data_IF_278776531741
#
_entry.id   IF_278776531741
#
_cell.length_a   1.000
_cell.length_b   1.000
_cell.length_c   1.000
_cell.angle_alpha   90.00
_cell.angle_beta   90.00
_cell.angle_gamma   90.00
#
_symmetry.space_group_name_H-M   'P 1'
#
loop_
_entity.id
_entity.type
_entity.pdbx_description
1 polymer ?
#
# COMPACT_ATOMS: atom_id res chain seq x y z
N UNK A 1 14.33 -1.51 -28.98
CA UNK A 1 14.16 -1.02 -28.10
C UNK A 1 12.61 -0.44 -27.80
N UNK A 2 11.66 -1.15 -27.86
CA UNK A 2 10.54 -0.64 -27.73
C UNK A 2 9.99 0.00 -26.84
N UNK A 3 9.92 1.06 -26.56
CA UNK A 3 9.54 2.70 -25.71
C UNK A 3 8.08 2.02 -25.29
N UNK A 4 8.16 1.32 -24.13
CA UNK A 4 6.58 0.77 -23.32
C UNK A 4 5.59 2.69 -22.85
N UNK A 5 4.74 2.85 -23.54
CA UNK A 5 4.09 3.61 -23.33
C UNK A 5 2.96 3.60 -21.73
N UNK A 6 2.76 4.56 -21.22
CA UNK A 6 2.55 4.57 -19.75
C UNK A 6 1.24 5.51 -20.34
N UNK A 7 -0.18 4.73 -19.87
CA UNK A 7 -1.73 6.03 -20.12
C UNK A 7 -1.23 5.66 -18.85
N UNK A 8 -2.01 6.86 -17.75
CA UNK A 8 -2.09 7.48 -16.87
C UNK A 8 -3.85 8.35 -16.40
N UNK A 9 -4.65 7.91 -15.73
CA UNK A 9 -5.64 8.90 -15.50
C UNK A 9 -5.55 9.12 -14.13
N UNK A 10 -5.88 9.97 -14.01
CA UNK A 10 -6.22 10.15 -12.10
C UNK A 10 -7.49 11.67 -12.13
N UNK A 11 -7.25 11.70 -10.47
CA UNK A 11 -8.63 12.54 -10.74
C UNK A 11 -7.73 13.67 -9.82
N UNK A 12 -7.57 15.30 -10.05
CA UNK A 12 -6.91 16.48 -9.14
C UNK A 12 -8.36 16.81 -8.28
N UNK A 13 -8.53 16.85 -7.09
CA UNK A 13 -9.60 17.64 -6.30
C UNK A 13 -9.05 19.26 -5.81
N UNK A 14 -9.24 20.57 -6.31
CA UNK A 14 -8.85 21.53 -5.76
C UNK A 14 -10.18 22.29 -4.80
N UNK A 15 -9.47 23.16 -3.80
CA UNK A 15 -10.42 23.55 -2.60
C UNK A 15 -11.39 24.48 -2.92
N UNK A 16 -11.20 25.08 -4.55
CA UNK A 16 -12.05 26.06 -5.17
C UNK A 16 -12.11 25.96 -6.43
N UNK A 17 -13.56 26.71 -7.17
CA UNK A 17 -13.05 26.41 -9.23
C UNK A 17 -11.83 27.78 -8.96
N UNK A 18 -11.56 28.48 -8.50
CA UNK A 18 -10.45 29.25 -8.61
C UNK A 18 -9.17 28.55 -8.84
N UNK A 19 -8.91 27.81 -8.13
CA UNK A 19 -7.84 26.64 -7.59
C UNK A 19 -7.53 25.76 -8.94
N UNK A 20 -8.52 25.59 -9.64
CA UNK A 20 -8.84 24.80 -10.72
C UNK A 20 -8.11 25.08 -11.96
N UNK A 21 -8.45 26.55 -12.37
CA UNK A 21 -7.77 27.30 -13.71
C UNK A 21 -6.25 26.89 -13.38
N UNK A 22 -5.72 27.84 -11.70
CA UNK A 22 -4.04 27.37 -11.51
C UNK A 22 -3.72 25.89 -12.10
N UNK A 23 -4.42 25.19 -11.69
CA UNK A 23 -3.93 23.75 -11.17
C UNK A 23 -3.94 22.95 -12.87
N UNK A 24 -4.81 23.58 -13.65
CA UNK A 24 -5.00 23.49 -14.97
C UNK A 24 -3.74 24.17 -15.77
N UNK A 25 -3.64 25.38 -15.88
CA UNK A 25 -2.45 25.85 -16.26
C UNK A 25 -0.78 25.12 -16.09
N UNK A 26 -1.17 24.87 -14.72
CA UNK A 26 0.52 24.50 -14.20
C UNK A 26 0.39 23.02 -14.99
N UNK A 27 -0.35 21.95 -14.88
CA UNK A 27 -0.34 20.84 -15.65
C UNK A 27 0.17 21.35 -17.02
N UNK A 28 -0.42 22.02 -17.61
CA UNK A 28 -0.14 22.64 -19.87
C UNK A 28 1.26 22.93 -19.33
N UNK A 29 1.63 23.80 -18.54
CA UNK A 29 3.14 24.24 -18.38
C UNK A 29 4.11 22.75 -18.60
N UNK A 30 3.51 22.42 -17.42
CA UNK A 30 4.41 20.90 -16.79
C UNK A 30 4.85 19.75 -18.01
N UNK A 31 3.60 19.89 -18.73
CA UNK A 31 3.64 19.21 -20.19
C UNK A 31 4.46 19.59 -21.17
N UNK A 32 4.54 21.03 -21.16
CA UNK A 32 4.78 22.11 -22.15
C UNK A 32 6.35 21.97 -21.67
N UNK A 33 6.86 21.55 -20.99
CA UNK A 33 8.00 21.56 -20.29
C UNK A 33 8.99 20.29 -20.80
N UNK A 34 8.18 19.54 -21.45
CA UNK A 34 8.63 18.13 -22.09
C UNK A 34 8.95 18.03 -23.41
N UNK A 35 9.85 16.98 -23.80
CA UNK A 35 10.13 17.08 -25.28
C UNK A 35 9.03 16.60 -25.76
N UNK A 36 9.22 17.35 -27.34
CA UNK A 36 7.53 16.83 -28.04
C UNK A 36 7.45 15.78 -28.23
N UNK A 37 6.28 15.17 -28.29
CA UNK A 37 5.90 14.19 -28.77
C UNK A 37 6.10 12.65 -26.91
N UNK A 38 6.58 13.58 -26.17
CA UNK A 38 7.04 12.40 -24.96
C UNK A 38 5.44 12.20 -24.08
N UNK A 39 4.88 13.03 -23.76
CA UNK A 39 3.18 13.04 -23.45
C UNK A 39 2.50 13.47 -24.29
N UNK A 40 1.11 12.36 -24.37
CA UNK A 40 0.10 12.85 -24.79
C UNK A 40 -0.81 12.78 -23.48
N UNK A 41 -1.98 13.97 -23.60
CA UNK A 41 -3.00 15.10 -22.37
C UNK A 41 -4.23 14.86 -23.02
N UNK A 42 -5.03 14.09 -21.83
CA UNK A 42 -6.37 15.18 -22.19
C UNK A 42 -7.13 15.60 -21.00
N UNK A 43 -7.34 16.64 -20.59
CA UNK A 43 -7.82 17.05 -19.47
C UNK A 43 -9.72 17.51 -19.13
N UNK A 44 -10.39 16.43 -19.19
CA UNK A 44 -11.71 17.04 -18.62
C UNK A 44 -12.58 17.50 -17.53
N UNK A 45 -13.07 18.17 -17.20
CA UNK A 45 -13.34 19.48 -16.18
C UNK A 45 -14.63 18.30 -16.18
N UNK A 46 -14.55 18.00 -14.87
CA UNK A 46 -15.89 17.35 -14.03
C UNK A 46 -17.28 17.69 -13.56
N UNK A 47 -18.41 17.74 -13.72
CA UNK A 47 -19.39 18.73 -13.88
C UNK A 47 -19.74 18.64 -12.19
N UNK A 48 -18.76 18.14 -11.36
CA UNK A 48 -19.73 18.50 -9.58
C UNK A 48 -18.28 18.51 -8.76
N UNK A 49 -17.60 19.81 -8.65
CA UNK A 49 -17.00 21.00 -7.62
C UNK A 49 -16.22 20.06 -6.88
N UNK A 50 -14.89 20.26 -6.92
CA UNK A 50 -13.93 20.88 -8.15
C UNK A 50 -12.97 20.15 -8.13
N UNK A 51 -13.19 18.59 -9.13
CA UNK A 51 -12.46 18.00 -9.88
C UNK A 51 -11.90 18.08 -10.90
N UNK A 52 -10.56 17.67 -11.66
CA UNK A 52 -9.32 17.24 -12.68
C UNK A 52 -9.72 16.10 -13.29
N UNK A 53 -10.32 15.44 -14.32
CA UNK A 53 -10.16 14.49 -15.16
C UNK A 53 -8.91 14.20 -15.81
N UNK A 54 -7.89 13.89 -15.28
CA UNK A 54 -6.82 13.75 -16.42
C UNK A 54 -6.08 12.64 -17.06
N UNK A 55 -5.67 12.48 -18.12
CA UNK A 55 -5.29 11.86 -18.84
C UNK A 55 -4.09 11.70 -19.21
N UNK A 56 -2.81 11.14 -19.05
CA UNK A 56 -1.51 11.19 -19.37
C UNK A 56 -1.25 9.94 -20.53
N UNK A 57 -0.24 10.19 -21.40
CA UNK A 57 0.39 8.99 -21.64
C UNK A 57 1.81 9.40 -22.32
N UNK A 58 2.54 8.55 -22.12
CA UNK A 58 4.34 8.93 -22.24
C UNK A 58 4.93 8.11 -21.95
N UNK A 59 5.91 8.39 -22.07
CA UNK A 59 6.41 7.31 -21.25
C UNK A 59 6.59 7.45 -19.50
N UNK A 60 7.48 6.69 -18.60
CA UNK A 60 6.60 6.56 -17.55
C UNK A 60 7.86 7.70 -16.64
N UNK A 61 8.86 7.92 -17.12
CA UNK A 61 9.67 9.35 -16.41
C UNK A 61 9.00 10.57 -16.91
N UNK A 62 8.64 11.04 -18.36
CA UNK A 62 7.97 12.34 -18.23
C UNK A 62 6.70 12.05 -17.15
N UNK A 63 5.99 11.14 -17.61
CA UNK A 63 4.56 11.28 -16.82
C UNK A 63 5.21 11.43 -15.19
N UNK A 64 5.88 11.09 -14.65
CA UNK A 64 6.40 10.85 -13.50
C UNK A 64 7.08 12.38 -12.92
N UNK A 65 7.55 13.46 -13.87
CA UNK A 65 8.28 14.35 -13.82
C UNK A 65 7.00 15.67 -13.67
N UNK A 66 6.03 15.81 -14.64
CA UNK A 66 4.56 15.99 -14.94
C UNK A 66 4.36 16.14 -13.47
N UNK A 67 3.95 14.81 -13.12
CA UNK A 67 2.93 14.70 -11.80
C UNK A 67 3.28 15.33 -10.80
N UNK A 68 5.08 15.04 -10.34
CA UNK A 68 6.12 15.80 -9.44
C UNK A 68 5.95 17.45 -9.15
N UNK A 69 5.30 17.98 -10.48
CA UNK A 69 5.23 19.35 -10.47
C UNK A 69 3.65 19.97 -10.00
N UNK A 70 3.20 19.20 -10.46
CA UNK A 70 1.45 19.07 -10.31
C UNK A 70 1.40 18.81 -8.52
N UNK A 71 2.12 18.38 -7.69
CA UNK A 71 2.11 18.23 -6.21
C UNK A 71 2.47 18.99 -5.91
N UNK A 72 3.03 20.17 -6.45
CA UNK A 72 3.86 21.36 -5.81
C UNK A 72 2.56 22.69 -5.99
N UNK A 73 1.64 22.16 -6.91
CA UNK A 73 0.84 23.32 -6.48
C UNK A 73 -0.20 23.64 -5.32
N UNK A 74 -0.23 24.45 -4.85
CA UNK A 74 -0.88 24.37 -3.29
C UNK A 74 -2.58 24.72 -3.47
N UNK A 75 -3.29 23.72 -2.53
CA UNK A 75 -4.47 22.89 -2.51
C UNK A 75 -4.74 21.84 -3.53
N UNK A 76 -3.66 21.12 -4.58
CA UNK A 76 -4.02 20.19 -5.60
C UNK A 76 -3.93 19.17 -4.34
N UNK A 77 -5.34 17.90 -4.60
CA UNK A 77 -5.22 17.04 -4.14
C UNK A 77 -5.29 16.10 -5.26
N UNK A 78 -4.11 14.74 -5.45
CA UNK A 78 -4.49 13.87 -6.17
C UNK A 78 -5.12 13.16 -5.56
N UNK A 79 -6.51 12.00 -6.00
CA UNK A 79 -7.20 11.38 -4.95
C UNK A 79 -7.22 10.42 -5.94
N UNK A 80 -7.21 9.47 -7.11
CA UNK A 80 -6.86 8.64 -7.87
C UNK A 80 -6.08 8.42 -8.86
N UNK A 81 -5.07 7.46 -8.36
CA UNK A 81 -4.26 7.51 -10.10
C UNK A 81 -4.43 5.80 -10.66
N UNK A 82 -5.24 5.98 -12.01
CA UNK A 82 -5.50 4.61 -12.51
C UNK A 82 -4.38 4.51 -13.40
N UNK A 83 -3.26 3.50 -13.41
CA UNK A 83 -2.66 3.19 -14.57
C UNK A 83 -3.04 2.28 -15.30
N UNK A 84 -2.96 2.38 -16.47
CA UNK A 84 -3.02 1.30 -17.84
C UNK A 84 -1.99 1.64 -18.82
N UNK A 85 -1.10 0.58 -17.97
CA UNK A 85 0.00 0.18 -19.17
C UNK A 85 -0.35 -0.84 -20.45
N UNK A 86 -0.22 0.15 -21.51
CA UNK A 86 -0.71 -0.82 -22.62
C UNK A 86 0.50 -1.64 -23.33
N UNK A 87 0.51 -2.79 -23.24
CA UNK A 87 1.81 -3.28 -24.16
C UNK A 87 1.24 -3.71 -25.36
N UNK A 88 2.13 -3.63 -26.54
CA UNK A 88 1.89 -4.09 -27.48
C UNK A 88 2.18 -5.77 -27.69
N UNK A 89 1.25 -6.14 -28.11
CA UNK A 89 0.84 -7.80 -28.11
C UNK A 89 2.14 -8.33 -29.05
N UNK A 90 3.07 -8.88 -28.06
CA UNK A 90 4.08 -9.90 -28.32
C UNK A 90 5.47 -9.80 -27.39
N UNK A 91 5.43 -10.32 -26.02
CA UNK A 91 6.36 -10.56 -25.17
C UNK A 91 5.92 -11.84 -24.53
N UNK A 92 6.52 -12.87 -24.82
CA UNK A 92 6.35 -14.21 -24.13
C UNK A 92 6.64 -14.32 -22.64
N UNK A 93 5.46 -14.93 -22.12
CA UNK A 93 5.37 -15.25 -21.00
C UNK A 93 6.49 -16.16 -20.41
N UNK A 94 7.31 -15.36 -19.46
CA UNK A 94 7.93 -16.41 -18.94
C UNK A 94 7.44 -17.10 -17.96
N UNK A 95 7.75 -18.43 -17.93
CA UNK A 95 7.13 -19.64 -16.95
C UNK A 95 6.49 -19.10 -15.65
N UNK A 96 5.27 -18.76 -15.59
CA UNK A 96 4.36 -18.33 -14.62
C UNK A 96 4.29 -19.28 -13.08
N UNK A 97 4.92 -18.98 -12.34
CA UNK A 97 4.60 -20.33 -11.20
C UNK A 97 2.98 -20.74 -11.58
N UNK A 98 2.67 -22.14 -11.62
CA UNK A 98 1.45 -22.62 -11.52
C UNK A 98 0.66 -22.10 -10.49
N UNK A 99 -0.38 -21.73 -10.52
CA UNK A 99 -1.37 -21.61 -9.27
C UNK A 99 -1.57 -20.44 -8.84
N UNK A 100 -0.76 -19.23 -9.19
CA UNK A 100 -0.73 -17.97 -8.72
C UNK A 100 -1.26 -17.24 -9.65
N UNK A 101 -2.43 -16.78 -9.24
CA UNK A 101 -3.43 -16.01 -9.74
C UNK A 101 -3.28 -14.19 -9.13
N UNK A 102 -2.15 -13.88 -9.06
CA UNK A 102 -1.47 -12.66 -9.00
C UNK A 102 -0.63 -12.04 -10.37
N UNK A 103 -1.40 -10.79 -11.22
CA UNK A 103 -0.94 -10.65 -12.51
C UNK A 103 0.40 -10.03 -12.53
N UNK A 104 0.56 -9.11 -11.59
CA UNK A 104 1.97 -8.14 -11.68
C UNK A 104 3.16 -9.25 -10.89
N UNK A 105 4.15 -9.45 -11.94
CA UNK A 105 6.05 -9.79 -10.80
C UNK A 105 6.59 -8.91 -11.25
N UNK A 106 6.19 -7.39 -11.36
CA UNK A 106 7.19 -6.59 -11.51
C UNK A 106 7.73 -6.29 -10.07
N UNK A 107 7.00 -5.60 -9.37
CA UNK A 107 7.05 -5.45 -8.20
C UNK A 107 7.36 -6.46 -7.10
N UNK A 108 6.87 -8.29 -7.40
CA UNK A 108 7.63 -8.97 -6.77
C UNK A 108 9.04 -9.54 -6.97
N UNK A 109 9.34 -9.31 -8.37
CA UNK A 109 10.63 -9.45 -8.52
C UNK A 109 11.60 -8.83 -8.03
N UNK A 110 11.30 -7.45 -7.89
CA UNK A 110 11.81 -6.52 -7.52
C UNK A 110 12.44 -6.63 -6.07
N UNK A 111 11.15 -6.92 -5.05
CA UNK A 111 11.74 -7.38 -3.60
C UNK A 111 12.02 -8.88 -3.71
N UNK A 112 12.33 -9.39 -5.01
CA UNK A 112 12.81 -11.23 -4.19
C UNK A 112 11.22 -11.60 -3.96
N UNK A 113 10.62 -11.53 -4.21
CA UNK A 113 9.33 -12.75 -3.75
C UNK A 113 8.83 -13.33 -4.87
N UNK A 114 9.39 -13.12 -5.93
CA UNK A 114 8.50 -14.16 -7.39
C UNK A 114 9.01 -15.98 -7.36
N UNK A 115 10.36 -15.89 -6.95
CA UNK A 115 11.06 -17.19 -7.00
C UNK A 115 11.32 -18.00 -5.72
N UNK A 116 10.57 -17.41 -4.44
CA UNK A 116 11.03 -17.60 -3.38
C UNK A 116 10.22 -19.12 -3.02
N UNK A 117 11.51 -19.91 -2.43
CA UNK A 117 11.53 -21.80 -1.83
C UNK A 117 10.10 -22.18 -1.49
N UNK A 118 9.30 -22.89 -1.70
CA UNK A 118 8.29 -23.73 -1.14
C UNK A 118 8.78 -23.77 0.67
N UNK A 119 7.79 -23.51 1.61
CA UNK A 119 8.37 -23.74 2.70
C UNK A 119 7.90 -25.20 3.12
N UNK A 120 8.11 -26.13 3.99
CA UNK A 120 7.60 -27.10 4.62
C UNK A 120 6.89 -26.39 6.06
N UNK A 121 5.97 -26.74 6.47
CA UNK A 121 5.68 -26.77 7.96
C UNK A 121 5.22 -24.98 8.50
N UNK A 122 5.01 -24.62 7.41
CA UNK A 122 4.62 -22.89 7.89
C UNK A 122 3.45 -22.64 8.90
N UNK A 123 3.32 -22.19 9.89
CA UNK A 123 2.52 -21.76 10.23
C UNK A 123 1.36 -20.48 10.08
N UNK A 124 0.25 -21.11 9.95
CA UNK A 124 -0.99 -19.54 9.80
C UNK A 124 -0.34 -18.66 10.49
N UNK A 125 -0.24 -17.09 9.73
CA UNK A 125 -0.28 -16.00 10.23
C UNK A 125 -1.33 -15.01 10.23
N UNK A 126 -1.98 -14.32 10.94
CA UNK A 126 -3.15 -14.00 10.99
C UNK A 126 -2.88 -12.22 10.32
N UNK A 127 -3.22 -11.36 9.69
CA UNK A 127 -3.19 -10.28 9.19
C UNK A 127 -4.14 -9.42 9.27
N UNK A 128 -4.37 -8.31 10.40
CA UNK A 128 -5.85 -7.42 10.06
C UNK A 128 -5.16 -6.64 9.03
N UNK A 129 -6.38 -6.21 8.20
CA UNK A 129 -6.76 -5.46 7.23
C UNK A 129 -7.50 -4.00 7.92
N UNK A 130 -7.12 -3.13 8.31
CA UNK A 130 -7.93 -2.14 9.50
C UNK A 130 -7.75 -1.14 8.00
N UNK A 131 -9.13 -1.24 7.51
CA UNK A 131 -9.49 -0.75 6.06
C UNK A 131 -10.85 -0.13 5.45
N UNK A 132 -11.20 -0.29 4.47
CA UNK A 132 -12.46 -0.05 3.62
C UNK A 132 -13.28 -1.34 3.60
N UNK A 133 -12.80 -2.24 4.32
CA UNK A 133 -13.78 -3.93 4.11
C UNK A 133 -12.30 -4.68 3.12
N UNK A 134 -13.24 -5.72 2.24
CA UNK A 134 -12.64 -6.43 1.86
C UNK A 134 -13.88 -7.65 0.30
N UNK A 135 -13.32 -7.65 -0.64
CA UNK A 135 -14.30 -8.36 -1.66
C UNK A 135 -13.73 -9.76 -1.32
N UNK A 136 -14.94 -10.84 -0.16
CA UNK A 136 -14.40 -12.00 0.19
C UNK A 136 -14.34 -12.96 -0.91
N UNK A 137 -15.42 -12.84 -1.74
CA UNK A 137 -15.97 -13.70 -3.05
C UNK A 137 -14.47 -13.36 -4.06
N UNK A 138 -13.74 -12.94 -4.02
CA UNK A 138 -12.99 -12.44 -5.18
C UNK A 138 -11.93 -13.76 -4.76
N UNK A 139 -12.23 -13.98 -6.15
CA UNK A 139 -11.23 -16.39 -6.25
C UNK A 139 -9.76 -15.80 -5.20
N UNK A 140 -8.95 -15.14 -5.90
CA UNK A 140 -7.40 -15.04 -4.92
C UNK A 140 -7.40 -14.90 -3.38
N UNK A 141 -8.61 -14.48 -2.52
CA UNK A 141 -9.04 -14.97 -0.94
C UNK A 141 -9.47 -16.03 -0.52
N UNK A 142 -9.66 -17.19 -1.22
CA UNK A 142 -9.92 -18.57 -1.28
C UNK A 142 -9.00 -19.00 -0.61
N UNK A 143 -9.63 -19.54 0.58
CA UNK A 143 -8.57 -20.50 1.75
C UNK A 143 -7.51 -19.28 2.14
N UNK A 144 -7.84 -17.90 2.40
CA UNK A 144 -6.99 -16.93 2.58
C UNK A 144 -7.81 -15.82 3.94
N UNK A 145 -9.18 -16.41 4.27
CA UNK A 145 -9.96 -16.09 4.92
C UNK A 145 -9.58 -16.31 6.47
N UNK A 146 -9.70 -15.51 7.28
CA UNK A 146 -9.54 -15.46 8.99
C UNK A 146 -10.84 -15.93 9.52
N UNK A 147 -10.83 -17.56 10.14
CA UNK A 147 -12.05 -18.20 10.75
C UNK A 147 -12.23 -17.64 11.63
N UNK A 148 -12.85 -16.27 11.88
CA UNK A 148 -13.04 -15.77 12.78
C UNK A 148 -14.33 -16.36 13.50
N UNK A 149 -15.26 -15.88 14.90
CA UNK A 149 -16.25 -16.39 15.37
C UNK A 149 -17.37 -16.57 14.22
N UNK A 150 -18.08 -17.50 14.24
CA UNK A 150 -19.38 -17.64 13.25
C UNK A 150 -19.01 -18.00 12.06
N UNK A 151 -18.08 -17.92 11.77
CA UNK A 151 -17.26 -18.34 10.06
C UNK A 151 -17.43 -16.69 9.35
N UNK A 152 -17.18 -15.76 10.14
CA UNK A 152 -17.22 -14.13 10.03
C UNK A 152 -16.07 -13.51 10.03
N UNK A 153 -15.28 -13.31 8.72
CA UNK A 153 -13.93 -12.84 8.25
C UNK A 153 -13.34 -11.68 8.94
N UNK A 154 -14.63 -11.16 9.96
CA UNK A 154 -14.27 -9.45 10.41
C UNK A 154 -15.15 -8.85 11.33
N UNK A 155 -15.17 -7.51 11.24
CA UNK A 155 -16.24 -6.89 11.74
C UNK A 155 -16.08 -5.12 11.30
N UNK A 156 -17.41 -4.53 11.17
CA UNK A 156 -17.10 -3.51 10.76
C UNK A 156 -17.37 -2.58 12.13
N UNK A 157 -17.22 -1.35 11.65
CA UNK A 157 -17.21 -0.09 12.61
C UNK A 157 -17.43 1.05 12.13
N UNK A 158 -18.44 1.22 10.92
CA UNK A 158 -18.85 2.34 10.78
C UNK A 158 -20.22 2.55 11.29
N UNK A 159 -20.52 3.77 11.75
CA UNK A 159 -21.92 4.06 12.60
C UNK A 159 -22.74 4.08 12.23
N UNK A 160 -24.03 3.32 12.39
CA UNK A 160 -25.34 3.03 11.84
C UNK A 160 -25.40 1.91 10.72
N UNK A 161 -24.59 1.23 10.83
CA UNK A 161 -24.42 -0.09 9.67
C UNK A 161 -24.32 -0.87 10.57
N UNK A 162 -24.70 -2.30 10.03
CA UNK A 162 -24.20 -3.14 10.26
C UNK A 162 -23.19 -3.85 10.51
N UNK A 163 -22.72 -5.09 11.63
CA UNK A 163 -21.22 -4.86 11.99
C UNK A 163 -20.73 -5.91 11.52
N UNK A 164 -21.26 -6.99 10.65
CA UNK A 164 -20.72 -8.40 10.15
C UNK A 164 -20.79 -7.48 8.32
N UNK A 165 -21.20 -6.49 7.78
CA UNK A 165 -20.87 -6.14 6.04
C UNK A 165 -19.42 -5.57 6.34
N UNK A 166 -18.88 -6.70 5.93
CA UNK A 166 -17.21 -6.34 5.75
C UNK A 166 -16.61 -5.93 4.26
N UNK A 167 -18.03 -6.08 3.42
CA UNK A 167 -17.67 -5.85 2.00
C UNK A 167 -17.28 -4.76 1.75
N UNK A 168 -16.52 -4.31 1.10
CA UNK A 168 -15.28 -3.37 0.68
C UNK A 168 -16.23 -2.66 -0.88
N UNK A 169 -16.81 -1.48 -0.50
CA UNK A 169 -17.67 -0.35 -1.24
C UNK A 169 -16.46 0.21 -1.98
N UNK A 170 -15.56 0.68 -1.40
CA UNK A 170 -14.36 1.42 -1.96
C UNK A 170 -12.95 1.20 -2.80
N UNK A 171 -12.76 -0.68 -2.69
CA UNK A 171 -12.15 -0.97 -3.06
C UNK A 171 -10.65 -0.73 -2.94
N UNK A 172 -10.07 0.06 -1.53
CA UNK A 172 -8.60 0.22 -1.31
C UNK A 172 -8.34 -1.30 -0.54
N UNK A 173 -9.22 -1.72 0.67
CA UNK A 173 -8.82 -2.65 1.30
C UNK A 173 -8.45 -3.98 0.89
N UNK A 174 -9.30 -4.45 -0.52
CA UNK A 174 -9.39 -5.25 -1.79
C UNK A 174 -8.07 -5.08 -2.44
N UNK A 175 -7.70 -3.83 -2.67
CA UNK A 175 -6.46 -3.81 -2.96
C UNK A 175 -4.90 -4.15 -2.45
N UNK A 176 -5.46 -3.70 -0.95
CA UNK A 176 -4.61 -4.26 -0.13
C UNK A 176 -4.16 -5.54 0.32
N UNK A 177 -5.32 -6.23 0.17
CA UNK A 177 -5.16 -7.42 0.81
C UNK A 177 -4.52 -8.47 -0.60
N UNK A 178 -4.80 -8.22 -1.77
CA UNK A 178 -4.11 -8.78 -2.63
C UNK A 178 -2.73 -8.39 -2.92
N UNK A 179 -2.11 -7.36 -2.55
CA UNK A 179 -0.58 -7.31 -2.39
C UNK A 179 0.06 -7.71 -1.53
N UNK A 180 -0.63 -7.71 0.07
CA UNK A 180 -0.23 -8.47 1.18
C UNK A 180 -0.12 -9.70 0.36
N UNK A 181 -1.01 -10.79 0.15
CA UNK A 181 -1.17 -11.82 -0.57
C UNK A 181 0.08 -12.21 -1.70
N UNK A 182 0.21 -11.45 -2.53
CA UNK A 182 1.10 -11.54 -3.45
C UNK A 182 2.96 -11.32 -3.12
N UNK A 183 3.34 -10.11 -1.70
CA UNK A 183 4.44 -10.77 -1.17
C UNK A 183 4.79 -11.85 -0.14
N UNK A 184 3.54 -12.05 0.39
CA UNK A 184 3.70 -13.81 1.15
C UNK A 184 3.68 -14.64 0.32
N UNK A 185 3.54 -14.31 -0.65
CA UNK A 185 3.76 -16.22 -1.70
C UNK A 185 2.68 -16.86 -1.33
N UNK A 186 3.50 -18.20 -0.88
CA UNK A 186 3.20 -19.43 -0.69
C UNK A 186 2.57 -19.20 1.13
N UNK A 187 3.19 -18.35 1.63
CA UNK A 187 2.65 -18.46 3.64
C UNK A 187 0.74 -18.45 3.79
N UNK A 188 0.70 -19.09 4.67
CA UNK A 188 -0.87 -19.42 5.21
C UNK A 188 -1.40 -18.08 5.51
N UNK A 189 -1.18 -17.15 4.77
CA UNK A 189 -1.97 -15.56 5.49
C UNK A 189 -3.53 -16.33 5.53
N UNK A 190 -3.90 -15.77 6.83
CA UNK A 190 -5.46 -15.45 7.53
C UNK A 190 -5.60 -13.82 7.38
N UNK A 191 -6.38 -13.39 6.00
CA UNK A 191 -7.03 -11.96 6.34
C UNK A 191 -7.95 -11.79 7.37
N UNK A 192 -7.69 -11.10 7.99
CA UNK A 192 -8.90 -10.98 9.12
C UNK A 192 -9.05 -9.33 8.59
N UNK A 193 -10.62 -8.77 8.61
CA UNK A 193 -10.78 -7.92 8.27
C UNK A 193 -11.97 -6.82 9.19
N UNK A 194 -10.92 -5.53 9.28
CA UNK A 194 -11.72 -4.04 10.30
C UNK A 194 -11.84 -3.35 9.47
N UNK A 195 -13.22 -3.52 9.02
CA UNK A 195 -13.81 -2.20 7.99
C UNK A 195 -13.86 -0.65 9.34
N UNK A 196 -13.08 0.04 8.91
CA UNK A 196 -14.08 1.27 9.44
C UNK A 196 -14.38 2.61 8.75
N UNK A 197 -14.17 2.24 7.70
CA UNK A 197 -14.43 3.61 6.17
C UNK A 197 -15.35 3.08 4.97
N UNK A 198 -15.36 3.54 4.24
CA UNK A 198 -15.95 3.55 2.77
C UNK A 198 -16.11 4.92 2.13
N UNK A 199 -16.42 4.55 0.88
CA UNK A 199 -16.38 5.94 -0.35
C UNK A 199 -17.85 7.15 0.45
N UNK A 200 -18.81 6.58 1.28
CA UNK A 200 -19.22 7.39 1.74
C UNK A 200 -19.18 7.86 3.33
N UNK A 201 -18.74 7.09 3.87
CA UNK A 201 -18.12 7.57 5.26
C UNK A 201 -16.83 7.56 5.47
N UNK A 202 -15.98 8.61 5.82
CA UNK A 202 -14.62 8.97 5.59
C UNK A 202 -13.93 8.19 6.93
N UNK A 203 -13.00 8.13 6.70
CA UNK A 203 -12.34 8.28 7.95
C UNK A 203 -11.91 9.05 9.18
N UNK A 204 -12.61 8.04 10.32
CA UNK A 204 -12.79 8.86 12.07
C UNK A 204 -11.65 7.95 13.17
N UNK A 205 -11.38 9.01 13.34
CA UNK A 205 -9.82 8.39 15.13
C UNK A 205 -10.85 7.53 15.97
N UNK A 206 -12.83 7.66 15.54
CA UNK A 206 -13.32 6.37 17.06
C UNK A 206 -13.19 5.42 16.54
N UNK A 207 -13.79 5.24 15.32
CA UNK A 207 -14.01 4.24 14.24
C UNK A 207 -12.75 3.24 14.10
N UNK A 208 -11.44 4.16 13.49
CA UNK A 208 -10.15 3.71 13.86
C UNK A 208 -9.40 2.94 15.52
N UNK A 209 -10.39 3.62 16.38
CA UNK A 209 -9.52 3.28 17.92
C UNK A 209 -10.53 1.75 17.95
N UNK A 210 -11.39 1.75 17.70
CA UNK A 210 -12.47 0.38 17.40
C UNK A 210 -12.33 -0.61 16.80
N UNK A 211 -11.54 -0.39 15.22
CA UNK A 211 -11.45 -1.27 14.28
C UNK A 211 -9.69 -2.00 14.99
N UNK A 212 -8.89 -0.95 15.31
CA UNK A 212 -7.76 -1.49 16.18
C UNK A 212 -7.91 -2.11 16.79
N UNK A 213 -8.37 -1.78 17.99
CA UNK A 213 -8.77 -2.96 19.35
C UNK A 213 -9.54 -4.47 18.97
N UNK A 214 -10.10 -4.33 17.98
CA UNK A 214 -10.85 -5.63 17.55
C UNK A 214 -9.54 -6.38 16.81
N UNK A 215 -8.68 -6.13 16.36
CA UNK A 215 -7.55 -6.48 15.50
C UNK A 215 -6.83 -7.12 16.37
N UNK A 216 -6.32 -6.07 17.77
CA UNK A 216 -5.31 -6.84 18.62
C UNK A 216 -6.34 -7.50 19.70
N UNK A 217 -7.49 -7.67 19.77
CA UNK A 217 -8.09 -8.08 20.68
C UNK A 217 -8.18 -9.68 20.02
N UNK A 218 -8.31 -9.62 19.07
CA UNK A 218 -8.45 -11.38 18.16
C UNK A 218 -7.14 -11.74 18.01
N UNK A 219 -5.53 -11.58 18.36
CA UNK A 219 -4.40 -11.74 18.15
C UNK A 219 -3.87 -11.95 16.44
N UNK A 220 -4.30 -10.43 15.99
CA UNK A 220 -3.08 -10.57 14.74
C UNK A 220 -2.38 -10.33 15.21
N UNK A 221 -1.34 -11.40 14.44
CA UNK A 221 0.28 -10.96 14.53
C UNK A 221 0.53 -9.93 13.76
N UNK A 222 -0.01 -9.67 12.89
CA UNK A 222 0.48 -8.43 12.13
C UNK A 222 -1.11 -7.26 11.68
N UNK A 223 -0.27 -5.88 11.59
CA UNK A 223 -1.96 -5.15 11.48
C UNK A 223 -1.55 -4.25 10.30
N UNK A 224 -2.06 -4.01 9.84
CA UNK A 224 -1.72 -3.05 8.46
C UNK A 224 -2.58 -2.17 8.87
N UNK A 225 -2.07 -0.84 8.70
CA UNK A 225 -2.80 0.95 8.63
C UNK A 225 -2.07 1.10 7.56
N UNK A 226 -2.82 1.58 6.37
CA UNK A 226 -2.71 1.86 4.91
C UNK A 226 -3.59 2.95 4.94
N UNK A 227 -3.62 4.07 5.83
CA UNK A 227 -4.42 5.28 5.55
C UNK A 227 -3.86 6.38 6.68
N UNK A 228 -4.37 7.53 7.05
CA UNK A 228 -3.77 8.25 7.72
C UNK A 228 -5.45 9.18 8.13
N UNK A 229 -5.63 9.95 9.34
CA UNK A 229 -6.44 10.62 10.40
C UNK A 229 -6.06 12.17 10.83
N UNK A 230 -5.25 12.88 9.85
CA UNK A 230 -4.25 13.75 10.40
C UNK A 230 -3.78 13.49 11.70
N UNK A 231 -4.20 14.70 12.83
CA UNK A 231 -3.17 14.34 13.97
C UNK A 231 -3.72 13.19 14.87
N UNK A 232 -4.86 12.37 14.28
CA UNK A 232 -5.20 11.13 15.63
C UNK A 232 -5.85 12.18 16.80
N UNK A 233 -5.51 11.26 17.95
CA UNK A 233 -6.23 11.15 19.22
C UNK A 233 -5.37 11.23 19.63
N UNK A 234 -5.40 10.79 21.25
CA UNK A 234 -4.86 10.55 22.15
C UNK A 234 -4.98 8.82 22.76
N UNK A 235 -6.65 8.95 22.15
CA UNK A 235 -7.49 7.47 22.67
C UNK A 235 -6.42 6.16 21.23
N UNK A 236 -6.73 6.84 20.01
CA UNK A 236 -6.24 6.27 18.98
C UNK A 236 -4.55 5.84 19.24
N UNK A 237 -3.66 6.90 19.63
CA UNK A 237 -2.39 7.04 20.26
C UNK A 237 -2.26 5.45 21.29
N UNK A 238 -2.82 5.55 22.41
CA UNK A 238 -3.40 4.52 23.11
C UNK A 238 -3.06 3.27 22.34
N UNK A 239 -4.49 3.03 21.75
CA UNK A 239 -5.03 1.89 21.67
C UNK A 239 -3.49 1.14 20.50
N UNK A 240 -2.86 2.08 19.69
CA UNK A 240 -1.86 1.87 18.72
C UNK A 240 -0.91 1.46 19.67
N UNK A 241 -0.13 1.94 20.29
CA UNK A 241 1.05 1.39 21.85
C UNK A 241 0.30 0.25 22.32
N UNK A 242 -1.15 -0.26 22.52
CA UNK A 242 -1.74 -1.25 22.87
C UNK A 242 -0.99 -2.49 21.83
N UNK A 243 -1.51 -2.13 21.02
CA UNK A 243 -1.23 -2.97 19.90
C UNK A 243 -0.03 -3.90 19.22
N UNK A 244 0.81 -2.35 19.54
CA UNK A 244 2.15 -2.69 19.44
C UNK A 244 2.38 -3.78 20.09
N UNK A 245 2.32 -4.21 21.46
CA UNK A 245 2.77 -4.99 22.50
C UNK A 245 2.91 -6.38 22.14
N UNK A 246 1.64 -6.94 21.43
CA UNK A 246 2.10 -8.48 20.89
C UNK A 246 1.58 -8.38 18.98
N UNK A 247 1.74 -7.28 18.47
CA UNK A 247 1.83 -7.57 16.77
C UNK A 247 2.40 -6.66 16.46
N UNK A 248 3.49 -6.53 14.75
CA UNK A 248 3.77 -5.92 13.67
C UNK A 248 3.33 -5.19 13.90
N UNK A 249 2.87 -3.76 13.60
CA UNK A 249 2.18 -2.57 12.96
C UNK A 249 2.86 -2.16 11.42
N UNK A 250 2.45 -2.54 10.93
CA UNK A 250 3.12 -1.96 9.35
C UNK A 250 2.05 -0.39 9.09
N UNK A 251 2.44 0.28 8.66
CA UNK A 251 2.06 1.64 8.21
C UNK A 251 2.52 2.19 7.32
N UNK A 252 1.66 3.12 6.37
CA UNK A 252 1.57 4.33 5.30
C UNK A 252 2.57 5.18 6.05
N UNK A 253 3.78 5.57 5.23
CA UNK A 253 4.29 6.91 5.56
C UNK A 253 3.45 8.30 5.10
N UNK A 254 2.16 8.09 4.15
CA UNK A 254 1.91 9.13 3.56
C UNK A 254 1.70 9.99 2.50
N UNK A 255 1.18 10.10 1.60
CA UNK A 255 1.13 10.50 0.46
C UNK A 255 1.14 11.74 -0.33
N UNK A 256 1.72 12.61 0.50
CA UNK A 256 2.03 14.19 0.58
C UNK A 256 3.45 15.12 -0.12
N UNK A 257 4.34 13.78 -0.30
CA UNK A 257 5.77 14.35 -1.01
C UNK A 257 6.03 14.70 0.23
N UNK A 258 5.48 14.70 1.53
CA UNK A 258 6.25 15.51 3.04
C UNK A 258 7.05 14.54 3.77
N UNK A 259 8.43 15.62 4.38
CA UNK A 259 9.42 15.20 5.26
C UNK A 259 8.27 14.47 6.72
N UNK A 260 8.35 13.37 6.74
CA UNK A 260 7.28 13.25 8.17
C UNK A 260 8.70 13.47 9.39
N UNK A 261 10.23 13.94 9.67
CA UNK A 261 10.93 13.95 10.77
C UNK A 261 10.28 15.44 11.04
N UNK A 262 11.09 15.59 12.04
CA UNK A 262 10.89 17.15 13.19
C UNK A 262 11.55 18.01 12.58
N UNK A 263 11.28 19.02 12.43
CA UNK A 263 12.17 20.21 12.04
C UNK A 263 11.35 21.54 12.49
N UNK A 264 12.57 21.75 13.10
CA UNK A 264 11.95 23.34 14.44
C UNK A 264 10.86 23.03 14.86
N UNK A 265 10.86 22.00 16.16
CA UNK A 265 9.77 21.80 16.42
C UNK A 265 8.30 21.28 16.10
N UNK A 266 8.25 21.41 14.60
CA UNK A 266 6.96 20.86 13.51
C UNK A 266 7.59 19.22 13.10
N UNK A 267 6.22 18.53 12.77
CA UNK A 267 6.25 17.62 11.61
C UNK A 267 5.04 17.18 11.14
N UNK A 268 5.76 16.92 10.09
CA UNK A 268 4.00 16.72 8.84
C UNK A 268 3.60 15.42 8.83
N UNK A 269 4.20 14.16 9.64
CA UNK A 269 3.65 13.40 10.22
C UNK A 269 2.07 13.12 11.00
N UNK A 270 1.38 12.26 10.07
CA UNK A 270 -0.08 12.25 10.60
C UNK A 270 0.17 11.31 11.12
N UNK A 271 -1.43 10.62 12.08
CA UNK A 271 -1.71 9.38 12.65
C UNK A 271 -2.16 8.58 11.04
N UNK A 272 -1.67 7.43 11.68
CA UNK A 272 -0.91 6.31 12.95
C UNK A 272 0.62 6.68 12.83
N UNK A 273 1.12 6.95 11.77
CA UNK A 273 2.85 6.93 11.24
C UNK A 273 3.76 8.02 11.98
N UNK A 274 2.54 8.90 12.91
CA UNK A 274 2.99 10.18 13.92
C UNK A 274 3.61 9.24 14.93
N UNK A 275 2.86 8.20 15.52
CA UNK A 275 3.01 7.29 16.72
C UNK A 275 4.07 6.31 16.36
N UNK A 276 4.08 5.94 15.37
CA UNK A 276 5.55 4.90 14.94
C UNK A 276 6.87 4.92 15.09
N UNK A 277 7.10 6.26 15.98
CA UNK A 277 8.94 6.77 15.97
C UNK A 277 9.24 6.27 17.35
N UNK A 278 10.36 5.53 16.96
CA UNK A 278 11.17 4.74 18.42
C UNK A 278 10.14 3.59 18.86
N UNK A 279 9.29 2.90 17.87
CA UNK A 279 8.50 1.96 18.69
C UNK A 279 9.21 0.44 17.73
N UNK A 280 9.39 -0.30 18.50
CA UNK A 280 10.10 -1.58 17.96
C UNK A 280 9.31 -2.53 17.74
N UNK A 281 7.85 -2.41 17.42
CA UNK A 281 7.00 -3.15 17.28
C UNK A 281 6.49 -2.46 15.62
N UNK A 282 6.84 -1.66 15.20
CA UNK A 282 6.22 -1.07 13.85
C UNK A 282 7.06 -0.58 12.34
N UNK A 283 6.95 -0.42 11.33
CA UNK A 283 7.33 -0.77 10.68
C UNK A 283 6.61 0.36 9.58
N UNK A 284 7.12 1.83 9.46
CA UNK A 284 6.33 2.66 8.59
C UNK A 284 7.14 2.45 7.18
N UNK A 285 6.26 2.70 6.36
CA UNK A 285 6.80 2.43 4.59
C UNK A 285 6.94 3.48 3.69
N UNK A 286 7.47 4.06 3.12
CA UNK A 286 7.93 4.71 1.69
C UNK A 286 7.48 3.76 0.52
N UNK A 287 6.86 4.99 -0.16
CA UNK A 287 6.51 3.94 -1.48
C UNK A 287 8.20 4.45 -2.48
N UNK A 288 8.40 3.11 -3.89
CA UNK A 288 9.39 3.40 -4.38
C UNK A 288 8.42 3.56 -6.06
N UNK A 289 8.97 4.20 -7.22
CA UNK A 289 8.37 3.74 -8.57
C UNK A 289 9.05 2.96 -8.99
N UNK A 290 9.56 2.47 -10.53
CA UNK A 290 9.83 1.17 -10.75
C UNK A 290 11.19 1.35 -10.81
N UNK A 291 12.12 2.38 -10.79
CA UNK A 291 13.29 2.90 -10.55
C UNK A 291 13.94 2.70 -9.42
N UNK A 292 13.11 1.80 -8.36
CA UNK A 292 13.33 2.00 -6.97
C UNK A 292 13.95 3.58 -6.21
N UNK A 293 13.43 5.01 -6.98
CA UNK A 293 13.60 5.89 -6.49
C UNK A 293 12.09 6.36 -5.76
N UNK A 294 12.11 7.53 -4.87
CA UNK A 294 10.82 7.85 -4.03
C UNK A 294 9.82 7.89 -4.83
N UNK A 295 8.95 7.51 -4.83
CA UNK A 295 7.88 7.66 -5.48
C UNK A 295 7.34 9.07 -5.24
N UNK A 296 6.97 10.15 -6.33
CA UNK A 296 6.80 11.40 -5.99
C UNK A 296 6.24 12.28 -5.32
N UNK A 297 4.78 10.98 -4.70
CA UNK A 297 3.55 11.79 -3.68
C UNK A 297 4.48 11.35 -2.47
N UNK A 298 5.28 10.51 -2.07
CA UNK A 298 5.34 9.23 -0.87
C UNK A 298 6.15 10.36 0.45
N UNK A 299 5.45 10.24 1.12
CA UNK A 299 6.19 11.18 2.46
C UNK A 299 7.58 9.77 3.03
N UNK A 300 8.63 10.92 3.77
CA UNK A 300 9.80 10.58 4.19
C UNK A 300 10.44 10.69 5.12
N UNK A 301 11.19 9.94 5.33
CA UNK A 301 11.96 10.74 6.76
C UNK A 301 12.90 9.48 7.33
N UNK A 302 14.10 9.97 7.94
CA UNK A 302 15.20 9.22 8.19
C UNK A 302 15.49 8.87 9.30
N UNK A 303 14.57 9.16 10.17
CA UNK A 303 14.09 9.01 11.66
C UNK A 303 12.67 8.36 11.96
N UNK A 304 11.64 8.42 10.69
CA UNK A 304 10.13 8.40 10.96
C UNK A 304 9.79 7.40 10.56
N UNK A 305 10.61 6.98 9.02
CA UNK A 305 10.32 5.81 8.50
C UNK A 305 11.20 4.67 8.22
N UNK A 306 10.75 3.69 8.49
CA UNK A 306 11.92 2.50 8.51
C UNK A 306 12.78 1.83 7.26
N UNK A 307 11.88 1.51 5.86
CA UNK A 307 12.16 1.26 4.80
C UNK A 307 11.48 1.64 3.89
N UNK A 308 11.47 1.23 2.61
CA UNK A 308 11.13 1.44 1.07
C UNK A 308 10.71 0.49 0.84
N UNK A 309 9.16 0.38 0.10
CA UNK A 309 8.83 -0.92 -0.63
C UNK A 309 7.99 -0.14 -1.82
N UNK A 310 7.72 -1.39 -3.15
CA UNK A 310 6.99 -0.56 -4.49
C UNK A 310 5.82 -0.41 -3.81
N UNK A 311 5.83 1.19 -4.63
CA UNK A 311 3.95 1.69 -4.05
C UNK A 311 3.80 2.46 -5.29
N UNK A 312 4.39 2.40 -6.67
CA UNK A 312 3.86 2.82 -7.49
C UNK A 312 3.84 2.01 -9.01
N UNK A 313 2.61 1.99 -9.41
CA UNK A 313 2.69 1.22 -10.79
C UNK A 313 1.79 -0.52 -10.43
N UNK A 314 1.33 -0.50 -9.09
CA UNK A 314 1.37 -2.12 -8.46
C UNK A 314 0.37 -2.58 -9.16
N UNK A 315 -0.47 -3.23 -9.57
CA UNK A 315 -1.23 -4.13 -9.83
C UNK A 315 -1.54 -5.04 -8.82
N UNK A 316 -2.81 -5.24 -8.44
CA UNK A 316 -3.72 -6.10 -7.01
C UNK A 316 -4.83 -6.43 -7.39
N UNK A 317 -5.70 -7.09 -6.72
CA UNK A 317 -6.75 -7.72 -6.71
C UNK A 317 -7.95 -6.30 -6.95
N UNK A 318 -8.68 -6.32 -7.36
CA UNK A 318 -10.16 -5.48 -7.43
C UNK A 318 -10.99 -5.57 -6.90
N UNK A 319 -11.69 -4.81 -6.35
CA UNK A 319 -13.01 -4.13 -6.14
C UNK A 319 -13.38 -4.38 -7.12
N UNK A 320 -14.77 -5.85 -7.31
CA UNK A 320 -15.58 -5.99 -8.72
C UNK A 320 -17.02 -6.17 -8.52
N UNK A 321 -17.83 -5.85 -9.63
CA UNK A 321 -19.41 -5.21 -9.28
C UNK A 321 -20.05 -6.74 -9.21
N UNK A 322 -19.39 -7.94 -9.83
CA UNK A 322 -20.10 -9.33 -9.91
C UNK A 322 -18.90 -10.01 -9.87
N UNK A 323 -19.05 -11.58 -9.21
CA UNK A 323 -18.13 -13.06 -9.52
C UNK A 323 -17.74 -13.25 -10.72
N UNK A 324 -18.39 -12.61 -12.30
CA UNK A 324 -17.93 -12.79 -13.59
C UNK A 324 -16.60 -12.08 -13.62
N UNK A 325 -16.49 -10.75 -13.57
CA UNK A 325 -15.74 -9.69 -12.72
C UNK A 325 -14.41 -10.10 -12.35
N UNK A 326 -14.94 -10.36 -11.34
CA UNK A 326 -13.84 -11.37 -10.18
C UNK A 326 -12.46 -12.48 -10.69
N UNK A 327 -13.62 -13.37 -11.85
CA UNK A 327 -12.67 -14.58 -12.49
C UNK A 327 -11.66 -14.22 -14.10
N UNK A 328 -12.44 -12.43 -14.41
CA UNK A 328 -11.75 -12.10 -15.74
C UNK A 328 -10.82 -11.18 -15.45
N UNK A 329 -10.10 -10.62 -16.84
CA UNK A 329 -8.82 -9.75 -16.63
C UNK A 329 -9.31 -8.44 -15.89
N UNK A 330 -10.84 -8.08 -15.77
CA UNK A 330 -10.87 -6.98 -14.91
C UNK A 330 -11.21 -6.90 -12.86
N UNK A 331 -10.49 -8.39 -13.14
CA UNK A 331 -10.22 -8.85 -11.51
C UNK A 331 -9.67 -7.67 -10.95
N UNK A 332 -8.42 -7.42 -11.50
CA UNK A 332 -7.37 -7.08 -10.99
C UNK A 332 -6.70 -5.47 -11.71
N UNK A 333 -6.34 -4.47 -11.08
CA UNK A 333 -6.21 -2.76 -11.11
C UNK A 333 -4.71 -2.78 -11.00
N UNK A 334 -4.17 -1.88 -11.62
CA UNK A 334 -3.13 -1.18 -11.08
C UNK A 334 -3.48 0.07 -9.93
N UNK A 335 -2.55 0.65 -9.05
CA UNK A 335 -2.54 1.43 -8.24
C UNK A 335 -1.71 2.07 -8.01
N UNK A 336 -1.40 2.97 -7.17
CA UNK A 336 -0.29 3.59 -6.46
C UNK A 336 -0.50 4.07 -5.15
N UNK A 337 0.47 4.05 -3.85
CA UNK A 337 0.31 4.36 -2.70
C UNK A 337 1.57 3.94 -1.71
N UNK A 338 1.91 4.92 -0.54
CA UNK A 338 2.34 4.57 0.72
C UNK A 338 1.53 3.01 1.15
N UNK A 339 0.25 2.99 0.80
CA UNK A 339 -0.43 1.82 1.52
C UNK A 339 -0.19 0.68 0.55
N UNK A 340 0.13 0.71 -0.77
CA UNK A 340 0.37 -0.64 -1.29
C UNK A 340 1.93 -0.93 -0.92
N UNK A 341 2.91 0.13 -0.89
CA UNK A 341 4.29 -0.20 -0.28
C UNK A 341 4.39 -0.62 1.10
N UNK A 342 3.63 -0.65 2.06
CA UNK A 342 2.92 -1.31 3.33
C UNK A 342 2.50 -2.62 3.20
N UNK A 343 1.54 -2.39 2.31
CA UNK A 343 0.96 -4.06 2.30
C UNK A 343 2.26 -5.08 1.63
N UNK A 344 2.81 -4.47 1.02
CA UNK A 344 4.26 -5.28 0.33
C UNK A 344 5.42 -5.85 1.58
N UNK A 345 5.39 -4.89 2.25
CA UNK A 345 6.08 -5.31 4.11
C UNK A 345 5.44 -5.75 4.72
N UNK A 346 4.08 -5.94 5.14
CA UNK A 346 3.07 -6.71 5.20
C UNK A 346 2.94 -8.12 5.48
N UNK A 347 2.92 -8.29 3.43
CA UNK A 347 3.23 -10.03 3.24
C UNK A 347 4.46 -10.32 3.36
N UNK A 348 5.41 -9.74 3.36
CA UNK A 348 6.76 -9.96 3.72
C UNK A 348 7.16 -10.30 5.19
N UNK A 349 6.77 -9.57 6.20
CA UNK A 349 6.48 -9.95 7.52
C UNK A 349 5.57 -11.30 7.78
N UNK A 350 4.80 -11.23 7.32
CA UNK A 350 3.62 -12.10 6.95
C UNK A 350 4.12 -13.68 6.72
N UNK A 351 5.34 -13.60 5.73
CA UNK A 351 5.95 -14.88 5.35
C UNK A 351 6.88 -15.57 6.24
N UNK A 352 8.01 -14.10 6.68
CA UNK A 352 9.29 -14.47 7.90
C UNK A 352 8.32 -15.42 9.12
N UNK A 353 7.19 -14.48 9.62
CA UNK A 353 6.58 -15.38 10.65
C UNK A 353 6.15 -16.65 10.81
N UNK A 354 5.49 -16.64 9.17
CA UNK A 354 4.99 -18.02 9.06
C UNK A 354 5.97 -18.94 9.07
N UNK A 355 7.30 -18.64 8.62
CA UNK A 355 8.48 -19.68 8.38
C UNK A 355 9.42 -19.86 9.95
N UNK A 356 9.28 -18.79 10.15
CA UNK A 356 9.87 -18.69 11.80
C UNK A 356 9.22 -18.53 12.64
N UNK A 357 8.16 -19.43 13.37
CA UNK A 357 7.27 -18.55 14.69
C UNK A 357 7.55 -18.43 15.78
N UNK A 358 9.23 -18.53 15.90
CA UNK A 358 9.89 -18.88 17.31
C UNK A 358 10.13 -16.81 17.08
N UNK A 359 10.31 -16.49 16.11
CA UNK A 359 11.35 -14.94 16.17
C UNK A 359 10.30 -14.20 16.57
N UNK A 360 10.84 -12.92 17.08
CA UNK A 360 10.15 -12.32 17.83
C UNK A 360 10.05 -11.13 17.20
N UNK A 361 8.81 -10.30 17.51
CA UNK A 361 8.66 -9.23 16.39
C UNK A 361 9.80 -8.03 16.15
N UNK A 362 10.69 -7.96 16.93
CA UNK A 362 11.95 -7.13 16.68
C UNK A 362 12.99 -8.09 16.10
N UNK A 363 12.90 -9.03 15.90
CA UNK A 363 13.97 -9.86 15.34
C UNK A 363 13.35 -9.77 13.42
N UNK A 364 11.83 -10.09 13.62
CA UNK A 364 11.09 -10.18 12.37
C UNK A 364 11.29 -8.43 11.98
N UNK A 365 11.37 -8.03 12.26
CA UNK A 365 11.32 -6.21 12.17
C UNK A 365 12.74 -6.25 11.70
N UNK A 366 14.08 -6.75 12.25
CA UNK A 366 15.52 -6.12 11.99
C UNK A 366 15.65 -7.08 10.95
N UNK A 367 14.98 -8.88 10.62
CA UNK A 367 15.03 -9.28 9.36
C UNK A 367 15.14 -8.32 8.16
N UNK A 368 13.86 -7.39 8.38
CA UNK A 368 13.13 -6.52 7.03
C UNK A 368 13.99 -5.40 6.71
N UNK A 369 14.34 -5.05 7.90
CA UNK A 369 15.45 -3.81 7.71
C UNK A 369 17.10 -3.46 7.83
N UNK A 370 17.61 -4.44 8.29
CA UNK A 370 18.51 -4.97 7.87
C UNK A 370 19.11 -5.38 6.65
N UNK A 371 18.15 -5.82 6.21
CA UNK A 371 17.99 -7.10 4.43
C UNK A 371 17.82 -5.96 2.88
N UNK A 372 17.50 -4.97 3.54
CA UNK A 372 17.03 -4.07 2.51
C UNK A 372 18.22 -3.76 1.11
N UNK A 373 17.57 -3.95 0.10
CA UNK A 373 18.35 -3.03 -0.74
C UNK A 373 18.88 -1.74 -0.72
N UNK A 374 19.75 -1.76 -0.77
CA UNK A 374 20.72 -0.12 0.08
C UNK A 374 20.14 0.79 -1.16
N UNK A 375 19.77 1.66 -1.16
CA UNK A 375 19.61 2.72 -2.03
C UNK A 375 20.12 4.27 -1.74
N UNK A 376 20.71 5.06 -1.39
CA UNK A 376 21.57 5.90 -0.71
C UNK A 376 20.56 7.04 -1.06
N UNK A 377 19.56 7.35 -1.62
CA UNK A 377 18.62 8.42 -2.36
C UNK A 377 17.41 8.18 -1.54
N UNK A 378 16.78 7.38 -0.99
CA UNK A 378 15.88 7.00 -0.59
C UNK A 378 16.31 7.47 1.11
N UNK A 379 15.12 8.59 1.51
CA UNK A 379 15.52 9.36 2.88
C UNK A 379 14.21 8.09 3.84
N UNK A 380 14.85 6.95 4.42
CA UNK A 380 14.42 6.55 5.26
C UNK A 380 15.36 5.91 5.98
N UNK A 381 14.97 5.19 7.25
CA UNK A 381 16.14 4.56 8.45
C UNK A 381 17.07 3.63 7.91
N UNK A 382 16.52 2.93 7.19
CA UNK A 382 17.17 1.47 6.26
C UNK A 382 18.22 2.42 5.38
N UNK A 383 17.75 3.19 4.57
CA UNK A 383 18.07 3.85 3.69
C UNK A 383 18.01 2.97 2.35
N UNK A 384 17.19 1.82 2.17
CA UNK A 384 16.91 0.60 1.36
C UNK A 384 15.87 0.50 0.98
N UNK A 385 15.16 -0.19 -0.20
CA UNK A 385 13.99 -0.65 -0.71
C UNK A 385 13.97 -2.84 0.22
N UNK A 386 12.65 -2.79 -0.10
CA UNK A 386 12.95 -4.11 0.76
C UNK A 386 13.20 -5.48 0.05
N UNK A 387 13.65 -5.87 0.52
CA UNK A 387 14.33 -7.27 -0.16
C UNK A 387 14.05 -8.77 0.50
N UNK A 388 12.71 -9.29 0.39
CA UNK A 388 12.31 -10.73 0.58
C UNK A 388 13.16 -11.73 0.73
N UNK A 389 14.12 -11.90 0.16
CA UNK A 389 14.86 -12.97 -0.41
C UNK A 389 16.02 -12.83 0.80
N UNK A 390 16.55 -11.55 1.08
CA UNK A 390 17.51 -11.64 1.68
C UNK A 390 16.91 -11.32 3.19
N UNK A 391 15.74 -11.15 3.31
CA UNK A 391 15.19 -10.68 5.05
C UNK A 391 14.92 -12.62 5.70
N UNK A 392 14.47 -13.48 4.34
CA UNK A 392 14.29 -14.32 4.69
C UNK A 392 15.89 -15.57 5.05
N UNK A 393 16.73 -14.80 4.30
CA UNK A 393 17.99 -15.40 4.59
C UNK A 393 18.61 -15.38 6.16
N UNK A 394 18.10 -14.07 6.35
CA UNK A 394 18.81 -13.72 7.99
C UNK A 394 17.70 -14.56 8.46
N UNK A 395 16.10 -14.27 8.54
CA UNK A 395 15.76 -15.00 9.48
C UNK A 395 15.94 -16.57 9.84
N UNK A 396 16.42 -16.73 8.63
CA UNK A 396 16.96 -17.91 9.03
C UNK A 396 18.54 -18.44 9.46
N UNK A 397 18.92 -17.48 9.71
CA UNK A 397 20.43 -17.36 10.65
C UNK A 397 19.94 -16.99 11.83
N UNK A 398 19.10 -16.10 12.32
CA UNK A 398 18.46 -15.44 13.57
C UNK A 398 18.00 -16.73 13.89
N UNK A 399 17.05 -17.53 13.50
CA UNK A 399 16.21 -18.81 14.08
C UNK A 399 17.19 -19.88 14.42
N UNK A 400 19.01 -19.95 14.29
CA UNK A 400 19.96 -20.77 14.41
C UNK A 400 20.14 -20.06 15.99
N UNK A 401 20.25 -18.96 16.07
CA UNK A 401 20.92 -18.64 17.13
C UNK A 401 19.80 -17.67 17.79
N UNK A 402 18.87 -18.58 18.40
CA UNK A 402 17.60 -17.72 19.14
C UNK A 402 18.38 -16.67 20.56
#
# INVERSE_FOLDING_TARGET
MTTTKLVRRFEIRVPSARSLGDVKLALERAIQAQPPGEIAFTIDPVQRPPLLDVRLEGAAAAVSRVMARIATVDGARIHHDILRVLRDGSSERGPGRKGSAYPDLNALVRIGADSLPLAKGSMPVTVALVDSGLMVEHPAFAGHLWPGPSGIHGKQFIDGKGEDDISDQDGHGTLQAGTVLGAAGDAPVRLMVAKFFDTANPTRPDNAVAALDFARSHKAKIILLAWDVGLGSDRLESVFHEACKDALVVIAAGNYGSDNDWHDGRSSARAPVRFAKDNPSTLAVMATDDSDEKAWFSNYGRQTVDLAAPGLGITSTRRCLSKAEATGPLAYRTHGGTSAAAAHVAGAAALLMSRYPDLTVQQIKGCLVDSVDRRPRLKCASGGRLNVAAALRRAAEEAKNP
#
